data_IF_119419487881
#
_entry.id   IF_119419487881
#
_cell.length_a   1.000
_cell.length_b   1.000
_cell.length_c   1.000
_cell.angle_alpha   90.00
_cell.angle_beta   90.00
_cell.angle_gamma   90.00
#
_symmetry.space_group_name_H-M   'P 1'
#
loop_
_entity.id
_entity.type
_entity.pdbx_description
1 polymer ?
#
# COMPACT_ATOMS: atom_id res chain seq x y z
N UNK A 1 4.95 -31.00 -8.75
CA UNK A 1 4.84 -30.48 -9.20
C UNK A 1 4.00 -29.06 -8.84
N UNK A 2 3.97 -27.66 -8.97
CA UNK A 2 2.98 -26.96 -8.68
C UNK A 2 1.78 -26.95 -10.14
N UNK A 3 0.52 -27.22 -10.53
CA UNK A 3 -0.10 -26.65 -11.17
C UNK A 3 -0.03 -25.24 -12.07
N UNK A 4 0.21 -25.46 -13.50
CA UNK A 4 0.04 -24.04 -13.80
C UNK A 4 -0.81 -22.89 -13.47
N UNK A 5 -1.98 -22.82 -12.99
CA UNK A 5 -2.66 -21.89 -12.25
C UNK A 5 -1.55 -20.94 -11.09
N UNK A 6 -1.47 -22.30 -10.28
CA UNK A 6 -0.67 -21.81 -8.87
C UNK A 6 0.49 -20.99 -9.45
N UNK A 7 1.46 -21.30 -10.45
CA UNK A 7 2.21 -20.55 -10.75
C UNK A 7 1.90 -18.84 -11.51
N UNK A 8 0.91 -19.13 -11.94
CA UNK A 8 -0.07 -17.50 -12.43
C UNK A 8 -0.41 -16.79 -11.41
N UNK A 9 -1.00 -17.30 -10.11
CA UNK A 9 -1.15 -16.82 -9.37
C UNK A 9 0.02 -16.32 -8.31
N UNK A 10 1.19 -17.55 -8.27
CA UNK A 10 2.33 -16.21 -7.68
C UNK A 10 3.07 -14.95 -8.45
N UNK A 11 2.87 -15.59 -10.11
CA UNK A 11 3.01 -14.45 -10.91
C UNK A 11 2.46 -13.15 -10.91
N UNK A 12 0.95 -13.00 -10.70
CA UNK A 12 0.41 -12.21 -10.05
C UNK A 12 0.56 -11.28 -9.32
N UNK A 13 0.40 -12.30 -7.84
CA UNK A 13 1.06 -11.62 -6.39
C UNK A 13 2.44 -10.63 -6.84
N UNK A 14 3.81 -11.15 -7.37
CA UNK A 14 4.81 -11.08 -7.17
C UNK A 14 4.60 -9.56 -8.33
N UNK A 15 3.56 -8.96 -9.42
CA UNK A 15 3.65 -8.08 -10.21
C UNK A 15 2.70 -6.92 -9.35
N UNK A 16 2.00 -7.49 -8.24
CA UNK A 16 0.79 -6.74 -7.47
C UNK A 16 2.64 -5.64 -6.74
N UNK A 17 3.13 -6.56 -6.05
CA UNK A 17 3.75 -6.39 -5.27
C UNK A 17 4.81 -5.28 -5.90
N UNK A 18 5.21 -5.56 -7.43
CA UNK A 18 6.07 -3.98 -7.86
C UNK A 18 4.93 -2.96 -8.19
N UNK A 19 3.62 -3.29 -8.60
CA UNK A 19 2.58 -2.30 -9.36
C UNK A 19 2.43 -1.18 -7.19
N UNK A 20 2.48 -1.85 -6.39
CA UNK A 20 2.14 -1.47 -5.27
C UNK A 20 3.53 -0.35 -4.77
N UNK A 21 4.91 -1.30 -5.06
CA UNK A 21 5.88 -0.35 -4.36
C UNK A 21 6.25 1.30 -5.94
N UNK A 22 5.62 0.94 -7.41
CA UNK A 22 5.34 2.20 -8.51
C UNK A 22 4.87 3.13 -7.95
N UNK A 23 3.03 2.56 -7.12
CA UNK A 23 2.01 3.53 -6.70
C UNK A 23 3.00 4.12 -5.65
N UNK A 24 3.96 3.60 -4.92
CA UNK A 24 4.66 4.32 -3.52
C UNK A 24 5.22 5.60 -4.35
N UNK A 25 6.07 5.09 -5.15
CA UNK A 25 7.61 5.95 -5.71
C UNK A 25 6.53 7.42 -6.51
N UNK A 26 5.60 6.87 -7.14
CA UNK A 26 5.04 8.52 -7.48
C UNK A 26 4.14 9.28 -6.50
N UNK A 27 4.19 8.26 -5.17
CA UNK A 27 3.35 9.48 -4.51
C UNK A 27 4.72 10.04 -3.45
N UNK A 28 5.66 10.17 -3.78
CA UNK A 28 6.92 10.21 -3.04
C UNK A 28 7.30 9.45 -1.72
N UNK A 29 7.38 8.29 -1.67
CA UNK A 29 6.57 7.40 -0.52
C UNK A 29 7.59 6.44 -0.47
N UNK A 30 8.96 6.22 -1.65
CA UNK A 30 9.73 5.35 -2.12
C UNK A 30 10.98 5.17 -0.73
N UNK A 31 11.04 4.12 -0.25
CA UNK A 31 11.87 3.97 0.62
C UNK A 31 11.54 4.42 2.42
N UNK A 32 9.92 4.65 2.57
CA UNK A 32 9.54 4.80 3.76
C UNK A 32 9.14 3.79 4.46
N UNK A 33 8.41 3.60 5.61
CA UNK A 33 8.17 2.35 6.17
C UNK A 33 7.28 1.84 5.47
N UNK A 34 6.29 2.71 5.21
CA UNK A 34 5.34 2.54 4.65
C UNK A 34 5.62 1.38 3.39
N UNK A 35 6.43 1.74 2.53
CA UNK A 35 7.15 1.23 1.13
C UNK A 35 7.57 0.15 1.69
N UNK A 36 8.38 -0.13 2.73
CA UNK A 36 9.74 -0.92 3.45
C UNK A 36 8.44 -2.25 3.61
N UNK A 37 7.87 -1.95 4.30
CA UNK A 37 6.89 -3.25 5.58
C UNK A 37 5.69 -3.45 5.00
N UNK A 38 5.25 -2.91 3.61
CA UNK A 38 4.34 -3.86 2.60
C UNK A 38 4.79 -5.08 2.49
N UNK A 39 3.21 -5.79 1.80
CA UNK A 39 4.06 -7.55 1.83
C UNK A 39 2.48 -7.59 1.00
N UNK A 40 2.50 -8.46 -0.10
CA UNK A 40 1.42 -9.47 -0.31
C UNK A 40 1.82 -10.35 -0.17
N UNK A 41 0.41 -11.25 -0.31
CA UNK A 41 0.78 -12.24 0.58
C UNK A 41 -0.87 -13.36 -0.59
N UNK A 42 -0.98 -14.94 -0.80
CA UNK A 42 -2.04 -15.16 -1.19
C UNK A 42 -2.51 -16.02 -0.39
N UNK A 43 -3.72 -15.87 -0.58
CA UNK A 43 -4.58 -16.80 0.43
C UNK A 43 -5.84 -17.57 -0.10
N UNK A 44 -5.75 -18.45 0.84
CA UNK A 44 -7.11 -19.79 -0.02
C UNK A 44 -8.24 -18.79 1.39
N UNK A 45 -9.45 -18.66 0.47
CA UNK A 45 -10.58 -18.42 0.94
C UNK A 45 -11.87 -19.11 0.22
N UNK A 46 -12.11 -19.93 0.95
CA UNK A 46 -13.16 -21.27 0.98
C UNK A 46 -12.72 -21.43 -0.60
N UNK A 47 -14.00 -20.85 -1.93
CA UNK A 47 -13.84 -21.34 -2.99
C UNK A 47 -13.03 -20.23 -3.88
N UNK A 48 -12.40 -19.55 -3.13
CA UNK A 48 -11.62 -18.54 -4.69
C UNK A 48 -10.45 -18.05 -3.51
N UNK A 49 -9.42 -17.71 -4.52
CA UNK A 49 -7.87 -17.24 -3.85
C UNK A 49 -8.10 -16.00 -4.13
N UNK A 50 -7.24 -15.00 -3.12
CA UNK A 50 -7.67 -13.97 -2.70
C UNK A 50 -5.76 -13.87 -3.32
N UNK A 51 -5.93 -12.46 -3.33
CA UNK A 51 -4.27 -11.65 -3.50
C UNK A 51 -4.36 -10.22 -2.21
N UNK A 52 -4.23 -10.64 -1.35
CA UNK A 52 -3.77 -9.74 -0.28
C UNK A 52 -2.79 -8.37 -0.37
N UNK A 53 -2.79 -7.12 -0.75
CA UNK A 53 -1.63 -6.26 -0.38
C UNK A 53 -1.99 -5.49 1.01
N UNK A 54 -0.92 -5.97 2.14
CA UNK A 54 -0.98 -5.72 3.53
C UNK A 54 -0.19 -3.51 3.68
N UNK A 55 -0.70 -3.37 4.00
CA UNK A 55 -0.07 -1.93 4.46
C UNK A 55 -0.17 -1.36 5.95
N UNK A 56 1.20 -0.60 6.52
CA UNK A 56 0.83 -0.21 7.52
C UNK A 56 -0.56 0.68 8.13
N UNK A 57 -0.80 0.73 9.03
CA UNK A 57 -2.50 1.22 9.55
C UNK A 57 -2.39 2.94 8.96
N UNK A 58 -1.12 3.32 9.63
CA UNK A 58 -1.09 5.04 8.82
C UNK A 58 -1.07 5.57 7.65
N UNK A 59 -1.44 4.75 6.34
CA UNK A 59 -1.85 4.85 5.40
C UNK A 59 -3.56 5.47 5.01
N UNK A 60 -4.25 5.45 6.32
CA UNK A 60 -5.43 5.86 6.32
C UNK A 60 -5.32 7.18 6.44
N UNK A 61 -4.28 8.04 7.24
CA UNK A 61 -3.78 9.23 7.57
C UNK A 61 -3.40 10.22 6.21
N UNK A 62 -2.86 9.00 5.39
CA UNK A 62 -1.63 9.43 4.38
C UNK A 62 -2.47 9.82 3.35
N UNK A 63 -3.93 8.92 2.82
CA UNK A 63 -4.74 8.87 1.96
C UNK A 63 -5.24 10.16 2.08
N UNK A 64 -6.02 9.99 3.51
CA UNK A 64 -6.91 11.10 3.46
C UNK A 64 -6.14 12.97 3.69
N UNK A 65 -4.85 12.49 4.23
CA UNK A 65 -3.89 14.36 4.17
C UNK A 65 -4.51 14.67 5.15
N UNK A 66 -4.34 16.35 5.73
CA UNK A 66 -4.77 17.13 6.68
C UNK A 66 -4.73 18.17 5.75
N UNK A 67 -6.26 18.48 5.87
CA UNK A 67 -6.42 20.15 5.45
C UNK A 67 -5.65 21.10 6.24
N UNK A 68 -5.29 21.88 6.02
CA UNK A 68 -4.71 23.06 6.33
C UNK A 68 -5.45 23.90 7.89
N UNK A 69 -4.72 24.54 8.23
CA UNK A 69 -5.50 25.25 9.57
C UNK A 69 -7.54 24.24 9.83
N UNK A 70 -7.33 23.36 9.92
CA UNK A 70 -8.38 22.38 10.12
C UNK A 70 -8.46 21.39 11.25
N UNK A 71 -9.18 21.27 11.51
CA UNK A 71 -9.41 20.12 12.59
C UNK A 71 -8.82 20.52 14.46
N UNK A 72 -8.40 19.85 15.17
CA UNK A 72 -7.70 20.07 16.09
C UNK A 72 -6.55 19.73 15.90
N UNK A 73 -5.31 20.64 16.51
CA UNK A 73 -3.88 20.74 16.32
C UNK A 73 -3.30 19.18 17.10
N UNK A 74 -2.33 18.50 16.32
CA UNK A 74 -1.83 17.21 16.88
C UNK A 74 -1.60 17.89 18.52
N UNK A 75 -1.36 16.79 19.63
CA UNK A 75 -1.21 16.97 20.64
C UNK A 75 0.26 16.89 20.56
N UNK A 76 0.93 17.70 21.50
CA UNK A 76 2.37 17.98 21.62
C UNK A 76 2.98 16.61 21.81
N UNK A 77 2.55 15.93 22.66
CA UNK A 77 2.69 14.64 23.79
C UNK A 77 2.98 13.41 22.36
N UNK A 78 2.31 13.65 21.88
CA UNK A 78 2.41 12.69 20.53
C UNK A 78 3.51 12.72 19.39
N UNK A 79 4.06 13.95 19.66
CA UNK A 79 5.28 14.55 18.55
C UNK A 79 6.92 14.07 19.55
N UNK A 80 6.68 13.52 20.85
CA UNK A 80 7.81 13.98 21.79
C UNK A 80 8.61 12.33 21.38
N UNK A 81 8.22 11.31 21.74
CA UNK A 81 8.99 10.37 20.59
C UNK A 81 9.46 10.47 19.33
N UNK A 82 8.77 11.01 18.38
CA UNK A 82 9.00 11.56 16.91
C UNK A 82 10.08 12.25 17.05
N UNK A 83 10.23 13.70 18.14
CA UNK A 83 11.07 14.24 17.85
C UNK A 83 12.38 14.38 18.75
N UNK A 84 12.77 12.87 19.85
CA UNK A 84 13.46 12.37 20.20
C UNK A 84 14.25 11.89 19.53
N UNK A 85 13.46 10.60 18.73
CA UNK A 85 13.89 9.91 17.32
C UNK A 85 15.05 10.77 16.16
N UNK A 86 14.21 11.60 16.09
CA UNK A 86 15.28 12.81 15.14
C UNK A 86 16.33 13.72 15.69
N UNK A 87 16.37 13.60 17.02
CA UNK A 87 17.45 14.44 18.16
C UNK A 87 16.91 15.70 17.86
N UNK A 88 15.69 16.50 18.03
CA UNK A 88 14.97 17.63 18.42
C UNK A 88 14.61 17.80 19.31
N UNK A 89 14.68 19.38 20.04
CA UNK A 89 14.39 19.17 21.09
C UNK A 89 13.22 18.99 21.83
N UNK A 90 12.65 18.45 22.74
CA UNK A 90 11.19 17.70 23.45
C UNK A 90 10.61 18.57 24.32
N UNK A 91 11.29 20.10 24.45
CA UNK A 91 10.71 21.25 25.17
C UNK A 91 8.80 21.47 24.73
N UNK A 92 8.24 21.71 25.79
CA UNK A 92 7.05 22.08 25.19
C UNK A 92 6.63 23.15 24.30
N UNK A 93 7.50 24.25 24.13
CA UNK A 93 7.97 25.13 23.59
C UNK A 93 7.71 24.72 21.56
N UNK A 94 9.43 24.02 21.66
CA UNK A 94 9.50 23.41 20.19
C UNK A 94 8.33 22.64 19.87
N UNK A 95 7.88 21.54 20.83
CA UNK A 95 6.77 20.83 20.30
C UNK A 95 5.38 21.38 19.66
N UNK A 96 5.19 22.30 20.65
CA UNK A 96 3.99 22.87 20.36
C UNK A 96 3.94 23.64 19.21
N UNK A 97 5.36 24.46 18.76
CA UNK A 97 5.79 25.02 17.23
C UNK A 97 5.60 23.61 16.09
N UNK A 98 5.93 23.09 16.18
CA UNK A 98 6.06 21.77 15.45
C UNK A 98 4.47 21.54 15.07
N UNK A 99 4.12 20.87 16.32
CA UNK A 99 2.42 21.19 15.87
C UNK A 99 1.33 21.71 15.44
N UNK A 100 1.85 23.33 15.72
CA UNK A 100 1.58 24.93 15.12
C UNK A 100 2.05 24.60 13.55
N UNK A 101 2.70 24.14 13.03
CA UNK A 101 3.53 24.35 11.76
C UNK A 101 2.76 23.28 10.95
N UNK A 102 2.63 22.17 11.93
CA UNK A 102 1.52 20.42 11.30
C UNK A 102 0.12 20.95 10.67
N UNK A 103 -0.18 21.76 11.65
CA UNK A 103 -1.57 22.33 11.76
C UNK A 103 -1.84 23.38 10.66
N UNK A 104 -0.83 23.99 10.44
CA UNK A 104 -1.04 25.08 10.03
C UNK A 104 -0.55 25.01 8.65
N UNK A 105 0.26 24.59 8.27
CA UNK A 105 0.68 24.29 6.68
C UNK A 105 -0.06 22.85 6.30
N UNK A 106 -0.71 21.81 6.99
CA UNK A 106 -1.62 20.78 6.93
C UNK A 106 -0.75 19.97 6.10
N UNK A 107 -1.23 18.49 5.20
CA UNK A 107 -0.56 17.76 4.42
C UNK A 107 -1.54 17.50 3.34
N UNK A 108 -1.26 17.28 2.05
CA UNK A 108 -2.41 16.85 1.06
C UNK A 108 -2.21 15.42 1.24
N UNK A 109 -3.58 15.07 0.84
CA UNK A 109 -3.98 13.61 0.55
C UNK A 109 -3.13 12.78 -0.51
N UNK A 110 -3.00 11.50 -0.13
CA UNK A 110 -2.32 11.01 -1.50
C UNK A 110 -2.49 9.80 -1.80
N UNK A 111 -3.45 9.70 -2.95
CA UNK A 111 -3.99 8.37 -3.64
C UNK A 111 -3.67 7.35 -3.46
N UNK A 112 -3.22 6.52 -2.59
CA UNK A 112 -2.35 5.41 -3.02
C UNK A 112 -3.66 4.30 -3.18
N UNK A 113 -4.32 3.95 -2.66
CA UNK A 113 -5.38 3.08 -2.53
C UNK A 113 -5.93 2.68 -4.07
N UNK A 114 -6.41 3.76 -4.25
CA UNK A 114 -7.13 3.99 -5.45
C UNK A 114 -6.10 3.76 -6.91
N UNK A 115 -5.36 4.59 -6.82
CA UNK A 115 -4.27 4.34 -7.97
C UNK A 115 -3.95 3.11 -8.08
N UNK A 116 -3.03 2.22 -6.75
CA UNK A 116 -3.10 0.24 -7.03
C UNK A 116 -4.45 0.07 -7.37
N UNK A 117 -5.64 -0.01 -6.95
CA UNK A 117 -6.58 -0.61 -7.66
C UNK A 117 -6.87 -0.23 -9.16
N UNK A 118 -6.93 1.11 -9.43
CA UNK A 118 -6.97 0.96 -10.96
C UNK A 118 -5.49 0.20 -12.15
N UNK A 119 -4.32 0.43 -11.27
CA UNK A 119 -3.36 -0.26 -11.83
C UNK A 119 -3.10 -1.84 -11.62
N UNK A 120 -4.14 -2.38 -10.70
CA UNK A 120 -4.33 -3.95 -10.56
C UNK A 120 -5.48 -3.78 -12.19
N UNK A 121 -6.66 -3.74 -12.31
CA UNK A 121 -7.15 -3.55 -12.61
C UNK A 121 -7.11 -3.16 -14.29
N UNK A 122 -5.56 -2.33 -14.50
CA UNK A 122 -5.41 -2.18 -16.43
C UNK A 122 -4.54 -3.61 -16.20
N UNK A 123 -3.89 -4.10 -15.38
CA UNK A 123 -2.76 -4.99 -15.74
C UNK A 123 -4.06 -6.57 -15.74
N UNK A 124 -4.82 -6.47 -15.00
CA UNK A 124 -5.84 -7.99 -15.37
C UNK A 124 -6.36 -7.66 -16.51
N UNK A 125 -6.91 -7.09 -17.27
CA UNK A 125 -7.21 -6.36 -18.58
C UNK A 125 -6.33 -6.91 -19.68
N UNK A 126 -4.95 -5.86 -19.27
CA UNK A 126 -3.83 -6.36 -20.53
C UNK A 126 -3.17 -8.00 -20.51
N UNK A 127 -3.22 -8.51 -19.13
CA UNK A 127 -2.42 -9.52 -19.07
C UNK A 127 -2.49 -10.70 -18.58
N UNK A 128 -3.69 -9.98 -17.14
CA UNK A 128 -3.91 -11.53 -16.58
C UNK A 128 -4.51 -12.32 -16.69
N UNK A 129 -5.46 -12.14 -17.36
CA UNK A 129 -6.82 -12.71 -17.27
C UNK A 129 -6.93 -13.65 -18.65
N UNK A 130 -6.06 -13.08 -19.43
CA UNK A 130 -5.46 -14.04 -20.91
C UNK A 130 -4.57 -15.21 -19.83
N UNK A 131 -3.12 -15.12 -19.12
CA UNK A 131 -2.57 -15.55 -18.19
C UNK A 131 -3.57 -16.73 -17.82
N UNK A 132 -4.44 -16.26 -17.04
CA UNK A 132 -5.02 -17.43 -16.12
C UNK A 132 -6.07 -18.24 -17.45
N UNK A 133 -6.92 -17.67 -17.90
CA UNK A 133 -7.33 -18.40 -19.21
C UNK A 133 -7.12 -19.61 -19.64
N UNK A 134 -5.48 -19.29 -20.08
CA UNK A 134 -4.68 -20.28 -20.78
C UNK A 134 -4.35 -21.20 -19.86
N UNK A 135 -4.01 -20.88 -18.62
CA UNK A 135 -3.45 -22.08 -17.38
C UNK A 135 -4.75 -22.80 -16.76
N UNK A 136 -6.05 -22.32 -17.01
CA UNK A 136 -7.05 -23.46 -16.83
C UNK A 136 -7.21 -24.05 -17.97
N UNK A 137 -7.78 -23.36 -19.51
CA UNK A 137 -7.23 -24.42 -20.13
C UNK A 137 -6.35 -25.61 -20.24
N UNK A 138 -5.23 -25.28 -20.42
CA UNK A 138 -4.18 -26.06 -19.77
C UNK A 138 -4.45 -27.58 -19.06
N UNK A 139 -4.99 -26.95 -17.31
CA UNK A 139 -5.26 -27.95 -16.69
C UNK A 139 -6.40 -28.52 -17.10
N UNK A 140 -7.62 -28.12 -17.44
CA UNK A 140 -8.76 -29.05 -17.74
C UNK A 140 -8.12 -30.25 -19.16
N UNK A 141 -7.49 -29.72 -20.22
CA UNK A 141 -7.04 -30.44 -21.22
C UNK A 141 -6.19 -31.41 -20.80
N UNK A 142 -5.44 -30.98 -19.67
CA UNK A 142 -4.72 -32.38 -19.43
C UNK A 142 -6.21 -33.83 -18.30
N UNK A 143 -6.94 -32.67 -17.96
CA UNK A 143 -7.55 -33.49 -17.27
C UNK A 143 -8.47 -34.43 -17.39
N UNK A 144 -8.89 -34.04 -19.03
CA UNK A 144 -10.22 -35.12 -19.48
C UNK A 144 -9.71 -35.41 -21.09
N UNK A 145 -7.75 -36.00 -21.17
CA UNK A 145 -6.93 -36.08 -21.91
C UNK A 145 -6.27 -37.14 -21.16
#
# INVERSE_FOLDING_TARGET
>A
MKDSITQIIEVIAADVMKLSHIVMENNNLKNSALDKNMRVQVKQADNSIVIETLFDNYIDYIEQGRKPMTGKQPPIDALRDWALSRGIPTDNSTLFLISRAIWRDGTESRPILSALEEEIEKAFDEKWADQLFEAITDELTKYFN
#
